data_IF_578905298694
#
_entry.id   IF_578905298694
#
_cell.length_a   1.000
_cell.length_b   1.000
_cell.length_c   1.000
_cell.angle_alpha   90.00
_cell.angle_beta   90.00
_cell.angle_gamma   90.00
#
_symmetry.space_group_name_H-M   'P 1'
#
loop_
_entity.id
_entity.type
_entity.pdbx_description
1 polymer ?
#
# COMPACT_ATOMS: atom_id res chain seq x y z
N UNK A 1 5.01 -9.48 -8.16
CA UNK A 1 4.51 -10.93 -7.99
C UNK A 1 3.65 -10.62 -8.95
N UNK A 2 3.55 -11.25 -9.84
CA UNK A 2 1.67 -11.36 -10.58
C UNK A 2 1.51 -12.68 -10.83
N UNK A 3 0.30 -12.93 -9.77
CA UNK A 3 -0.18 -14.10 -9.74
C UNK A 3 -1.62 -14.34 -11.27
N UNK A 4 -0.74 -14.69 -12.21
CA UNK A 4 -1.11 -15.54 -13.43
C UNK A 4 -2.24 -16.36 -13.13
N UNK A 5 -3.51 -16.92 -11.65
CA UNK A 5 -4.29 -17.89 -12.22
C UNK A 5 -5.69 -16.98 -12.38
N UNK A 6 -5.89 -17.62 -13.48
CA UNK A 6 -7.67 -17.16 -13.98
C UNK A 6 -8.46 -17.84 -12.67
N UNK A 7 -9.16 -16.57 -13.18
CA UNK A 7 -10.48 -16.09 -11.97
C UNK A 7 -11.59 -17.52 -12.58
N UNK A 8 -12.11 -17.41 -11.14
CA UNK A 8 -13.55 -18.82 -11.16
C UNK A 8 -14.42 -17.87 -11.75
N UNK A 9 -14.54 -16.93 -11.77
CA UNK A 9 -15.73 -16.26 -12.18
C UNK A 9 -14.82 -14.84 -12.85
N UNK A 10 -15.42 -15.53 -14.37
CA UNK A 10 -14.61 -14.10 -15.79
C UNK A 10 -14.61 -12.78 -15.45
N UNK A 11 -15.86 -12.43 -14.18
CA UNK A 11 -16.22 -10.87 -13.97
C UNK A 11 -15.32 -10.42 -12.93
N UNK A 12 -14.49 -10.82 -11.86
CA UNK A 12 -13.81 -9.94 -10.81
C UNK A 12 -12.68 -9.56 -10.96
N UNK A 13 -12.90 -7.83 -10.87
CA UNK A 13 -11.53 -7.05 -10.92
C UNK A 13 -10.94 -6.60 -9.33
N UNK A 14 -9.68 -6.84 -8.96
CA UNK A 14 -9.23 -6.12 -7.88
C UNK A 14 -8.56 -4.78 -8.05
N UNK A 15 -8.36 -3.72 -7.68
CA UNK A 15 -7.82 -2.66 -8.19
C UNK A 15 -7.37 -1.97 -7.19
N UNK A 16 -6.09 -1.97 -7.27
CA UNK A 16 -5.00 -1.76 -5.78
C UNK A 16 -4.48 -0.63 -6.63
N UNK A 17 -5.03 1.09 -5.52
CA UNK A 17 -5.03 2.61 -5.58
C UNK A 17 -3.21 2.14 -5.22
N UNK A 18 -2.77 2.24 -4.53
CA UNK A 18 -0.73 2.40 -3.91
C UNK A 18 -1.00 1.32 -2.79
N UNK A 19 0.14 0.61 -2.58
CA UNK A 19 0.89 -0.47 -1.91
C UNK A 19 1.97 0.10 -0.99
N UNK A 20 1.46 0.28 0.47
CA UNK A 20 2.44 0.49 1.71
C UNK A 20 2.93 -0.98 1.98
N UNK A 21 4.42 -1.45 1.88
CA UNK A 21 4.71 -2.41 2.65
C UNK A 21 5.40 -2.19 3.88
N UNK A 22 5.59 -2.02 5.16
CA UNK A 22 6.15 -1.67 6.10
C UNK A 22 7.05 -3.11 6.64
N UNK A 23 6.41 -4.15 6.02
CA UNK A 23 7.86 -5.36 6.42
C UNK A 23 8.11 -5.54 5.03
N UNK A 24 8.94 -4.75 4.33
CA UNK A 24 9.55 -5.11 2.95
C UNK A 24 10.40 -6.92 2.45
N UNK A 25 9.90 -7.96 2.15
CA UNK A 25 9.93 -9.15 2.13
C UNK A 25 11.31 -9.03 0.45
N UNK A 26 11.05 -7.94 -0.21
CA UNK A 26 11.58 -7.87 -1.50
C UNK A 26 12.98 -6.80 -1.21
N UNK A 27 13.97 -7.28 -1.87
CA UNK A 27 15.34 -6.29 -1.95
C UNK A 27 15.32 -5.08 -2.66
N UNK A 28 14.16 -4.78 -3.31
CA UNK A 28 13.61 -3.53 -4.62
C UNK A 28 12.94 -2.62 -4.55
N UNK A 29 13.46 -1.27 -3.69
CA UNK A 29 12.56 -0.23 -3.23
C UNK A 29 11.23 0.24 -3.80
N UNK A 30 10.17 -0.52 -3.66
CA UNK A 30 8.82 0.49 -4.20
C UNK A 30 8.48 2.09 -4.09
N UNK A 31 8.27 2.47 -5.07
CA UNK A 31 7.92 4.11 -5.24
C UNK A 31 7.50 4.10 -3.59
N UNK A 32 6.26 3.51 -3.37
CA UNK A 32 5.80 3.62 -1.89
C UNK A 32 6.97 4.18 -0.77
N UNK A 33 7.99 3.05 -0.76
CA UNK A 33 9.35 3.01 0.65
C UNK A 33 10.22 4.23 0.16
N UNK A 34 10.53 4.63 -1.32
CA UNK A 34 11.38 5.43 -1.47
C UNK A 34 10.56 6.68 -1.26
N UNK A 35 9.63 6.90 -1.57
CA UNK A 35 8.77 8.16 -0.73
C UNK A 35 8.75 8.23 0.69
N UNK A 36 8.50 7.67 1.51
CA UNK A 36 8.78 7.47 2.81
C UNK A 36 10.00 7.67 3.24
N UNK A 37 11.15 7.01 2.61
CA UNK A 37 12.45 7.14 3.18
C UNK A 37 12.52 8.63 2.51
N UNK A 38 12.46 9.54 1.67
CA UNK A 38 12.98 10.40 1.31
C UNK A 38 11.96 11.37 2.54
N UNK A 39 10.63 11.24 3.07
CA UNK A 39 10.02 11.93 4.11
C UNK A 39 10.68 11.73 5.14
N UNK A 40 11.43 10.89 5.41
CA UNK A 40 11.91 10.39 6.81
C UNK A 40 13.14 10.92 6.84
N UNK A 41 13.89 11.05 5.92
CA UNK A 41 15.34 11.81 5.81
C UNK A 41 15.25 13.32 5.69
N UNK A 42 14.13 14.02 6.15
CA UNK A 42 13.76 15.39 6.08
C UNK A 42 13.59 15.85 4.80
N UNK A 43 13.56 15.58 4.13
CA UNK A 43 12.89 15.87 3.21
C UNK A 43 11.83 17.81 3.53
N UNK A 44 12.78 18.83 2.95
CA UNK A 44 12.51 20.27 2.96
C UNK A 44 10.34 20.59 2.93
N UNK A 45 9.75 19.64 1.87
CA UNK A 45 8.53 20.11 1.69
C UNK A 45 8.03 18.43 1.30
N UNK A 46 6.45 18.01 2.12
CA UNK A 46 5.82 17.08 1.35
C UNK A 46 4.78 18.10 0.54
N UNK A 47 3.67 17.01 -0.22
CA UNK A 47 2.35 17.17 -0.92
C UNK A 47 1.27 18.00 0.13
N UNK A 48 0.90 18.65 0.06
CA UNK A 48 -0.48 19.51 0.53
C UNK A 48 -1.57 18.23 -0.19
N UNK A 49 -1.19 17.07 0.20
CA UNK A 49 -2.69 15.92 -0.73
C UNK A 49 -2.78 15.05 0.66
N UNK A 50 -3.52 13.87 0.16
CA UNK A 50 -3.58 13.13 0.79
C UNK A 50 -3.36 11.80 0.49
N UNK A 51 -2.40 11.19 1.35
CA UNK A 51 -1.95 9.99 1.10
C UNK A 51 -2.88 8.98 1.66
N UNK A 52 -3.21 8.13 -0.02
CA UNK A 52 -4.19 6.68 0.57
C UNK A 52 -3.41 5.43 -0.01
N UNK A 53 -3.32 4.49 1.11
CA UNK A 53 -1.98 3.11 0.91
C UNK A 53 -3.18 2.39 1.66
N UNK A 54 -3.21 0.33 1.34
CA UNK A 54 -3.53 -0.65 1.58
C UNK A 54 -1.79 -1.53 2.05
N UNK A 55 -2.45 -1.90 3.02
CA UNK A 55 -1.53 -3.35 3.55
C UNK A 55 -1.25 -4.37 2.28
N UNK A 56 0.03 -4.70 2.18
CA UNK A 56 -0.21 -5.75 0.98
C UNK A 56 -0.69 -7.13 1.60
N UNK A 57 -0.93 -7.12 2.99
CA UNK A 57 -1.32 -8.30 3.14
C UNK A 57 -3.09 -8.47 2.66
N UNK A 58 -3.96 -7.48 2.96
CA UNK A 58 -4.98 -6.96 2.84
C UNK A 58 -5.28 -6.77 1.29
N UNK A 59 -4.13 -6.54 0.47
CA UNK A 59 -4.71 -7.20 -1.25
C UNK A 59 -4.40 -8.29 -1.46
N UNK A 60 -3.50 -8.99 -0.79
CA UNK A 60 -3.72 -10.78 -0.72
C UNK A 60 -4.50 -11.23 -0.39
N UNK A 61 -5.39 -11.36 0.58
CA UNK A 61 -6.31 -11.68 1.25
C UNK A 61 -7.41 -11.43 0.05
N UNK A 62 -7.90 -9.99 -0.44
CA UNK A 62 -9.13 -9.42 -1.45
C UNK A 62 -9.01 -10.67 -2.13
N UNK A 63 -7.46 -10.64 -2.99
CA UNK A 63 -7.21 -11.67 -4.22
C UNK A 63 -8.04 -12.97 -4.02
N UNK A 64 -7.69 -13.65 -2.58
CA UNK A 64 -7.73 -15.02 -2.51
C UNK A 64 -9.73 -15.28 -2.28
N UNK A 65 -9.38 -14.22 -1.88
CA UNK A 65 -11.43 -13.96 -1.47
C UNK A 65 -12.19 -13.56 -2.70
N UNK A 66 -11.66 -12.94 -3.80
CA UNK A 66 -11.92 -12.69 -4.82
C UNK A 66 -12.20 -14.15 -5.87
N UNK A 67 -11.40 -14.97 -5.62
CA UNK A 67 -10.82 -16.10 -6.35
C UNK A 67 -11.66 -17.56 -5.74
N UNK A 68 -11.84 -17.22 -4.64
CA UNK A 68 -12.31 -18.81 -3.57
C UNK A 68 -14.20 -18.31 -3.95
N UNK A 69 -14.54 -17.10 -3.49
CA UNK A 69 -15.95 -16.73 -2.90
C UNK A 69 -16.76 -16.85 -4.69
N UNK A 70 -17.69 -18.00 -4.69
CA UNK A 70 -18.37 -18.18 -5.81
C UNK A 70 -19.30 -16.59 -6.33
N UNK A 71 -19.79 -16.18 -5.34
CA UNK A 71 -20.33 -14.89 -5.16
C UNK A 71 -19.54 -13.62 -5.96
N UNK A 72 -18.44 -13.38 -6.01
CA UNK A 72 -17.60 -12.22 -5.82
C UNK A 72 -18.27 -11.96 -7.46
N UNK A 73 -18.17 -10.98 -7.62
CA UNK A 73 -18.36 -9.98 -8.35
C UNK A 73 -18.36 -8.82 -8.93
N UNK A 74 -18.04 -8.05 -10.05
CA UNK A 74 -17.49 -6.85 -10.34
C UNK A 74 -16.19 -6.09 -9.90
N UNK A 75 -16.03 -5.24 -9.24
CA UNK A 75 -14.59 -4.28 -8.74
C UNK A 75 -15.00 -4.11 -7.35
N UNK A 76 -13.52 -4.43 -7.20
CA UNK A 76 -13.31 -3.97 -5.69
C UNK A 76 -12.45 -2.84 -5.42
N UNK A 77 -12.52 -1.50 -5.08
CA UNK A 77 -11.52 -1.04 -4.48
C UNK A 77 -10.93 -1.24 -3.45
N UNK A 78 -9.76 -1.37 -3.16
CA UNK A 78 -8.62 -1.73 -2.10
C UNK A 78 -7.92 -0.18 -2.07
N UNK A 79 -8.54 0.59 -0.60
CA UNK A 79 -8.32 1.37 -0.13
C UNK A 79 -8.36 1.35 1.29
N UNK A 80 -7.36 1.89 1.77
CA UNK A 80 -7.31 2.17 3.46
C UNK A 80 -7.79 3.92 3.52
N UNK A 81 -8.09 4.53 4.70
CA UNK A 81 -8.49 5.76 5.06
C UNK A 81 -7.45 6.67 4.31
N UNK A 82 -7.93 7.81 4.02
CA UNK A 82 -7.39 9.08 3.17
C UNK A 82 -6.57 9.95 4.60
N UNK A 83 -5.33 9.80 4.61
CA UNK A 83 -4.32 10.26 5.73
C UNK A 83 -3.52 11.97 4.89
N UNK A 84 -3.58 12.51 5.63
CA UNK A 84 -3.12 13.86 5.23
C UNK A 84 -1.71 13.28 5.13
N UNK A 85 -0.77 14.23 4.37
CA UNK A 85 0.99 14.07 4.52
C UNK A 85 1.26 14.29 5.42
N UNK A 86 0.98 15.34 6.63
CA UNK A 86 0.84 15.73 7.80
C UNK A 86 0.80 14.64 9.13
N UNK A 87 0.20 14.38 8.45
CA UNK A 87 -0.58 13.32 9.50
C UNK A 87 0.31 11.89 9.63
N UNK A 88 0.46 11.74 8.05
CA UNK A 88 1.50 10.43 7.98
C UNK A 88 2.98 10.53 8.48
N UNK A 89 3.42 12.03 8.40
CA UNK A 89 4.86 12.29 8.64
C UNK A 89 4.61 12.00 10.65
N UNK A 90 3.70 12.46 11.49
CA UNK A 90 3.34 12.19 12.62
C UNK A 90 3.99 10.46 13.01
N UNK A 91 3.25 9.91 12.14
CA UNK A 91 3.13 8.49 12.91
C UNK A 91 4.77 8.13 11.95
N UNK A 92 5.25 8.58 11.24
CA UNK A 92 6.22 8.10 10.77
C UNK A 92 7.27 8.55 11.36
N UNK A 93 7.52 9.71 12.53
CA UNK A 93 7.96 10.25 13.24
C UNK A 93 8.27 9.30 15.09
N UNK A 94 6.68 9.24 14.88
CA UNK A 94 6.72 8.32 16.56
C UNK A 94 7.23 6.58 16.23
N UNK A 95 6.97 5.94 15.07
CA UNK A 95 7.38 5.34 14.79
C UNK A 95 9.02 4.90 14.27
N UNK A 96 9.83 5.57 13.70
CA UNK A 96 11.17 5.40 13.14
C UNK A 96 11.87 6.73 13.44
N UNK A 97 11.76 7.04 14.80
CA UNK A 97 12.70 7.74 15.34
C UNK A 97 14.41 7.56 15.60
N UNK A 98 14.77 6.33 14.84
CA UNK A 98 15.41 5.63 14.75
C UNK A 98 16.49 5.37 13.39
N UNK A 99 16.29 5.86 12.77
CA UNK A 99 16.17 5.95 11.40
C UNK A 99 17.06 7.05 10.70
N UNK A 100 17.75 7.32 11.35
CA UNK A 100 18.32 8.72 10.57
C UNK A 100 19.96 7.59 10.29
N UNK A 101 19.94 7.98 8.69
CA UNK A 101 21.22 7.15 8.15
C UNK A 101 21.99 8.35 8.64
N UNK A 102 23.02 7.78 9.05
CA UNK A 102 24.86 8.79 8.80
C UNK A 102 25.12 9.07 7.78
#
# INVERSE_FOLDING_TARGET
MAFSGKPVTPNVVVDETWICDWSSLTTTLNETVEMILNLVNGAKTYPNAYYRSIDVRDVAVAHVQALEIPSASGRYCLAADDLHFSELLKIIHEHCSSLKSD
#
